data_IF_180377203431
#
_entry.id   IF_180377203431
#
_cell.length_a   1.000
_cell.length_b   1.000
_cell.length_c   1.000
_cell.angle_alpha   90.00
_cell.angle_beta   90.00
_cell.angle_gamma   90.00
#
_symmetry.space_group_name_H-M   'P 1'
#
loop_
_entity.id
_entity.type
_entity.pdbx_description
1 polymer ?
#
# COMPACT_ATOMS: atom_id res chain seq x y z
N UNK A 1 15.57 2.75 6.85
CA UNK A 1 14.54 1.74 6.07
C UNK A 1 15.94 1.95 4.48
N UNK A 2 15.74 0.91 3.98
CA UNK A 2 16.20 0.68 2.53
C UNK A 2 15.33 -0.15 1.96
N UNK A 3 14.26 0.76 0.80
CA UNK A 3 13.28 0.14 0.42
C UNK A 3 14.05 -0.23 -1.43
N UNK A 4 14.13 -1.38 -1.52
CA UNK A 4 13.80 -2.43 -3.15
C UNK A 4 12.38 -2.54 -3.82
N UNK A 5 12.84 -2.19 -4.72
CA UNK A 5 11.35 -2.21 -5.88
C UNK A 5 11.36 -3.53 -6.11
N UNK A 6 10.29 -4.58 -5.80
CA UNK A 6 10.14 -5.77 -5.93
C UNK A 6 9.31 -6.01 -7.02
N UNK A 7 8.31 -4.80 -7.61
CA UNK A 7 7.27 -4.95 -8.57
C UNK A 7 6.65 -3.80 -9.03
N UNK A 8 6.24 -3.10 -9.98
CA UNK A 8 5.97 -1.40 -10.18
C UNK A 8 5.34 -1.05 -9.17
N UNK A 9 5.70 -0.06 -8.51
CA UNK A 9 5.29 0.53 -7.57
C UNK A 9 4.89 -0.24 -5.94
N UNK A 10 5.74 -1.37 -5.88
CA UNK A 10 5.53 -2.01 -4.56
C UNK A 10 6.73 -2.34 -4.50
N UNK A 11 7.34 -1.98 -2.98
CA UNK A 11 8.83 -1.48 -2.56
C UNK A 11 8.36 -2.59 -1.29
N UNK A 12 9.75 -3.71 -1.06
CA UNK A 12 9.61 -4.88 -0.26
C UNK A 12 10.91 -3.42 0.91
N UNK A 13 10.71 -3.57 2.17
CA UNK A 13 12.10 -2.80 3.39
C UNK A 13 12.85 -3.94 3.49
N UNK A 14 13.78 -3.64 3.19
CA UNK A 14 15.26 -4.80 3.60
C UNK A 14 15.48 -5.31 5.24
N UNK A 15 15.30 -4.38 5.77
CA UNK A 15 15.36 -3.94 7.11
C UNK A 15 14.27 -4.49 7.79
N UNK A 16 13.15 -4.86 7.00
CA UNK A 16 12.04 -5.23 8.12
C UNK A 16 11.49 -6.26 7.28
N UNK A 17 11.48 -7.51 7.62
CA UNK A 17 11.41 -8.77 6.36
C UNK A 17 10.01 -8.69 6.26
N UNK A 18 8.90 -8.83 6.85
CA UNK A 18 7.61 -8.63 6.67
C UNK A 18 6.51 -7.05 6.71
N UNK A 19 7.83 -6.14 5.92
CA UNK A 19 6.81 -4.92 5.79
C UNK A 19 7.21 -4.37 4.62
N UNK A 20 6.35 -3.76 3.62
CA UNK A 20 5.55 -3.76 2.37
C UNK A 20 5.33 -2.08 2.61
N UNK A 21 5.60 -1.25 1.18
CA UNK A 21 4.84 0.16 0.50
C UNK A 21 4.59 -0.53 -0.41
N UNK A 22 2.98 0.33 -0.81
CA UNK A 22 2.44 0.65 -2.26
C UNK A 22 2.32 1.81 -2.40
N UNK A 23 3.46 2.26 -3.32
CA UNK A 23 3.17 4.08 -3.72
C UNK A 23 1.43 4.00 -4.83
N UNK A 24 1.33 5.51 -3.69
CA UNK A 24 -0.02 5.47 -4.41
C UNK A 24 -0.08 6.80 -5.41
N UNK A 25 -0.30 6.96 -6.41
CA UNK A 25 0.21 8.17 -7.61
C UNK A 25 -1.00 9.64 -7.64
N UNK A 26 -1.44 9.16 -6.49
CA UNK A 26 -2.62 10.82 -5.89
C UNK A 26 -2.46 10.76 -3.96
N UNK A 27 -2.63 11.82 -3.72
CA UNK A 27 -3.58 12.26 -2.47
C UNK A 27 -4.38 11.99 -2.00
N UNK A 28 -4.02 10.63 -0.70
CA UNK A 28 -4.73 10.00 0.11
C UNK A 28 -4.82 10.60 1.23
N UNK A 29 -6.06 11.60 1.43
CA UNK A 29 -6.46 11.76 2.72
C UNK A 29 -6.77 10.78 3.58
N UNK A 30 -6.48 11.22 5.33
CA UNK A 30 -6.88 9.69 6.28
C UNK A 30 -8.52 9.11 5.78
N UNK A 31 -9.91 9.56 5.67
CA UNK A 31 -10.90 9.74 5.68
C UNK A 31 -10.85 8.39 4.04
N UNK A 32 -10.00 8.79 3.46
CA UNK A 32 -10.60 8.25 2.14
C UNK A 32 -9.26 6.55 2.12
N UNK A 33 -7.95 6.54 2.81
CA UNK A 33 -7.72 5.70 3.54
C UNK A 33 -8.23 5.19 3.82
N UNK A 34 -8.88 5.33 4.97
CA UNK A 34 -9.66 4.26 5.98
C UNK A 34 -11.19 3.58 5.62
N UNK A 35 -12.06 4.49 4.62
CA UNK A 35 -12.60 3.96 3.70
C UNK A 35 -11.81 3.01 2.72
N UNK A 36 -11.14 3.12 1.96
CA UNK A 36 -10.57 2.16 1.36
C UNK A 36 -10.00 0.50 1.28
N UNK A 37 -9.18 1.22 3.12
CA UNK A 37 -9.06 0.06 4.05
C UNK A 37 -9.54 -1.18 4.14
N UNK A 38 -10.74 -0.62 4.70
CA UNK A 38 -11.90 -0.79 5.47
C UNK A 38 -12.84 -1.63 3.83
N UNK A 39 -12.87 -1.25 2.89
CA UNK A 39 -13.44 -1.83 1.82
C UNK A 39 -13.06 -3.50 1.16
N UNK A 40 -11.11 -2.68 1.22
CA UNK A 40 -10.65 -4.14 0.89
C UNK A 40 -10.61 -5.53 1.98
N UNK A 41 -10.85 -4.87 3.44
CA UNK A 41 -11.00 -5.68 4.38
C UNK A 41 -12.25 -6.51 4.30
N UNK A 42 -13.40 -6.29 3.83
CA UNK A 42 -14.39 -6.60 3.79
C UNK A 42 -14.62 -7.62 3.15
N UNK A 43 -13.61 -7.27 1.74
CA UNK A 43 -14.22 -8.23 0.64
C UNK A 43 -12.73 -9.27 0.01
N UNK A 44 -12.29 -9.21 0.77
CA UNK A 44 -10.86 -9.92 0.87
C UNK A 44 -10.87 -10.97 1.81
N UNK A 45 -10.40 -12.36 1.16
CA UNK A 45 -10.31 -13.52 1.92
C UNK A 45 -8.81 -13.62 2.91
N UNK A 46 -8.15 -13.04 2.58
CA UNK A 46 -6.82 -12.89 2.97
C UNK A 46 -7.03 -11.35 4.22
N UNK A 47 -7.29 -11.72 5.81
CA UNK A 47 -7.43 -10.70 6.31
C UNK A 47 -6.74 -10.33 7.23
N UNK A 48 -5.66 -11.02 7.42
CA UNK A 48 -4.85 -10.92 8.26
C UNK A 48 -3.18 -10.25 7.89
N UNK A 49 -3.57 -9.05 7.60
CA UNK A 49 -2.45 -7.63 7.81
C UNK A 49 -2.67 -6.25 8.43
N UNK A 50 -1.57 -5.75 8.21
CA UNK A 50 -1.70 -3.94 8.75
C UNK A 50 -2.07 -3.09 7.41
N UNK A 51 -2.43 -2.07 7.61
CA UNK A 51 -2.28 -1.06 6.60
C UNK A 51 -2.11 0.34 7.38
N UNK A 52 -0.91 0.81 6.94
CA UNK A 52 -0.72 1.70 7.39
C UNK A 52 -0.33 3.59 6.37
N UNK A 53 -1.07 4.69 6.57
CA UNK A 53 -0.44 5.69 5.36
C UNK A 53 1.16 5.69 5.88
N UNK A 54 1.27 6.05 4.98
CA UNK A 54 2.79 6.68 4.52
C UNK A 54 3.45 7.91 3.60
N UNK A 55 4.14 8.53 4.02
CA UNK A 55 5.10 9.21 2.76
C UNK A 55 7.00 9.65 3.10
N UNK A 56 7.04 8.79 2.15
CA UNK A 56 8.53 9.14 1.89
C UNK A 56 8.99 10.55 1.32
N UNK A 57 9.70 11.30 1.97
CA UNK A 57 10.30 12.08 0.83
C UNK A 57 11.84 11.87 0.26
N UNK A 58 11.65 12.01 -0.95
CA UNK A 58 12.63 12.15 -1.96
C UNK A 58 12.76 13.14 -3.33
N UNK A 59 13.91 12.86 -3.50
CA UNK A 59 14.30 13.83 -5.04
C UNK A 59 12.79 14.09 -5.85
N UNK A 60 11.78 13.56 -6.03
CA UNK A 60 10.63 14.07 -6.11
C UNK A 60 9.78 14.76 -5.37
N UNK A 61 10.22 14.65 -4.29
CA UNK A 61 9.30 15.31 -3.38
C UNK A 61 8.90 14.52 -2.12
N UNK A 62 7.39 14.70 -1.75
CA UNK A 62 6.83 13.87 -0.63
C UNK A 62 6.21 12.66 -1.94
N UNK A 63 6.33 11.94 -1.70
CA UNK A 63 5.55 10.29 -2.10
C UNK A 63 4.73 9.58 -1.42
N UNK A 64 3.63 9.79 -1.71
CA UNK A 64 2.80 9.00 -0.47
C UNK A 64 2.70 7.47 -1.14
N UNK A 65 2.35 7.12 -0.04
CA UNK A 65 2.33 5.14 -0.42
C UNK A 65 1.62 4.72 1.00
N UNK A 66 1.19 3.24 0.71
CA UNK A 66 0.80 3.00 1.71
C UNK A 66 1.50 1.56 2.28
N UNK A 67 2.00 1.74 3.66
CA UNK A 67 2.96 0.32 4.25
C UNK A 67 2.01 -0.52 4.18
N UNK A 68 2.10 -1.75 4.00
CA UNK A 68 1.13 -2.92 4.79
C UNK A 68 2.66 -3.89 5.40
N UNK A 69 2.07 -4.25 6.35
CA UNK A 69 3.13 -5.50 7.35
C UNK A 69 1.92 -6.73 7.52
N UNK A 70 2.93 -7.46 6.48
CA UNK A 70 1.90 -8.96 6.53
C UNK A 70 3.01 -9.95 6.31
N UNK A 71 2.90 -10.83 7.81
CA UNK A 71 4.22 -12.11 7.76
C UNK A 71 3.63 -13.52 6.49
N UNK A 72 2.31 -13.43 5.83
CA UNK A 72 2.28 -14.26 5.04
C UNK A 72 2.02 -13.62 3.49
N UNK A 73 2.88 -12.11 3.04
CA UNK A 73 2.45 -11.85 1.83
C UNK A 73 3.16 -12.44 1.12
N UNK A 74 2.28 -12.21 -0.28
CA UNK A 74 3.16 -12.30 -1.80
C UNK A 74 3.06 -12.15 -2.57
N UNK A 75 3.66 -11.78 -3.99
CA UNK A 75 3.64 -10.34 -4.76
C UNK A 75 1.96 -10.43 -5.53
N UNK A 76 1.55 -12.01 -5.81
CA UNK A 76 0.23 -11.44 -5.98
C UNK A 76 -0.75 -10.96 -4.84
N UNK A 77 -0.81 -10.95 -3.71
CA UNK A 77 -1.17 -10.26 -2.54
C UNK A 77 -1.06 -9.00 -2.70
N UNK A 78 0.07 -8.00 -2.75
CA UNK A 78 0.66 -7.21 -2.86
C UNK A 78 0.18 -6.50 -4.06
N UNK A 79 -0.20 -7.23 -5.38
CA UNK A 79 -0.52 -6.70 -6.23
C UNK A 79 -1.87 -6.46 -6.16
N UNK A 80 -2.46 -7.25 -5.29
CA UNK A 80 -4.10 -6.97 -5.31
C UNK A 80 -4.40 -5.92 -3.83
N UNK A 81 -3.45 -5.91 -3.78
CA UNK A 81 -3.71 -4.26 -2.79
C UNK A 81 -3.50 -3.09 -3.72
N UNK A 82 -2.43 -2.72 -4.05
CA UNK A 82 -2.35 -1.73 -5.32
C UNK A 82 -2.98 -1.71 -6.04
N UNK A 83 -3.71 -2.42 -6.77
CA UNK A 83 -4.91 -2.50 -8.22
C UNK A 83 -6.20 -2.29 -7.24
N UNK A 84 -6.26 -2.18 -5.81
CA UNK A 84 -7.79 -2.07 -5.14
C UNK A 84 -7.31 -0.99 -4.72
N UNK A 85 -6.45 -0.61 -3.81
CA UNK A 85 -6.07 1.15 -3.72
C UNK A 85 -6.61 2.06 -5.03
N UNK A 86 -5.61 1.75 -6.29
CA UNK A 86 -5.95 2.17 -7.52
C UNK A 86 -6.89 2.18 -8.11
N UNK A 87 -7.96 1.12 -8.07
CA UNK A 87 -9.31 1.30 -8.21
C UNK A 87 -10.38 2.32 -7.97
N UNK A 88 -10.14 2.10 -6.22
CA UNK A 88 -10.87 3.05 -5.41
C UNK A 88 -10.48 4.68 -5.37
N UNK A 89 -9.43 4.96 -5.41
CA UNK A 89 -8.66 6.57 -5.37
C UNK A 89 -9.48 7.00 -7.07
N UNK A 90 -9.98 6.14 -8.01
CA UNK A 90 -10.39 6.49 -9.26
C UNK A 90 -11.74 6.69 -9.33
N UNK A 91 -12.54 6.06 -8.41
CA UNK A 91 -13.88 6.07 -8.57
C UNK A 91 -14.31 6.97 -8.15
N UNK A 92 -13.84 8.08 -7.28
CA UNK A 92 -14.35 9.36 -6.85
C UNK A 92 -13.72 10.63 -7.43
N UNK A 93 -13.91 10.41 -8.58
CA UNK A 93 -13.24 11.89 -9.66
C UNK A 93 -14.56 11.88 -10.45
#
# INVERSE_FOLDING_TARGET
MILEEIATRIYHDTEMADTYYIMVDKYLPWPKFEEISISIRNNWDHKVYDAAQAGIYCKKGVVEMVRIFDRKASLNRLEYLRDKYDIELNRNQ
#
